data_IF_918534337996
#
_entry.id   IF_918534337996
#
_cell.length_a   1.000
_cell.length_b   1.000
_cell.length_c   1.000
_cell.angle_alpha   90.00
_cell.angle_beta   90.00
_cell.angle_gamma   90.00
#
_symmetry.space_group_name_H-M   'P 1'
#
loop_
_entity.id
_entity.type
_entity.pdbx_description
1 polymer ?
#
# COMPACT_ATOMS: atom_id res chain seq x y z
N UNK A 1 65.14 2.34 45.81
CA UNK A 1 64.85 2.27 44.17
C UNK A 1 64.43 1.66 43.45
N UNK A 2 64.66 -0.08 44.06
CA UNK A 2 64.41 -1.19 43.14
C UNK A 2 62.32 -1.13 42.88
N UNK A 3 62.02 -0.61 43.99
CA UNK A 3 60.31 -0.62 43.76
C UNK A 3 59.56 0.07 42.78
N UNK A 4 60.14 1.41 42.57
CA UNK A 4 59.55 2.30 41.78
C UNK A 4 59.82 1.56 40.28
N UNK A 5 60.77 1.16 39.70
CA UNK A 5 61.69 0.76 38.39
C UNK A 5 60.02 -0.45 38.15
N UNK A 6 60.05 -1.72 38.99
CA UNK A 6 59.49 -2.15 38.59
C UNK A 6 57.54 -2.22 38.61
N UNK A 7 57.14 -1.17 39.06
CA UNK A 7 55.75 -0.51 39.09
C UNK A 7 56.10 0.15 37.50
N UNK A 8 57.25 1.33 37.46
CA UNK A 8 57.44 1.99 36.12
C UNK A 8 57.32 0.32 34.83
N UNK A 9 58.08 -0.11 35.38
CA UNK A 9 57.66 -1.56 33.78
C UNK A 9 56.48 -2.17 33.77
N UNK A 10 55.72 -2.47 34.64
CA UNK A 10 54.63 -2.86 34.55
C UNK A 10 53.56 -2.13 33.99
N UNK A 11 53.07 -0.77 34.19
CA UNK A 11 52.35 -0.23 33.39
C UNK A 11 53.18 0.00 31.89
N UNK A 12 54.66 0.35 31.85
CA UNK A 12 54.74 0.20 30.83
C UNK A 12 54.72 -0.98 29.13
N UNK A 13 54.59 -1.90 29.93
CA UNK A 13 54.17 -3.26 29.39
C UNK A 13 52.60 -3.17 29.54
N UNK A 14 51.81 -2.42 30.27
CA UNK A 14 50.56 -2.73 30.02
C UNK A 14 50.11 -1.81 28.84
N UNK A 15 50.62 -0.41 29.23
CA UNK A 15 50.38 0.46 27.78
C UNK A 15 50.75 -0.57 26.59
N UNK A 16 51.82 -1.17 26.62
CA UNK A 16 52.34 -1.68 25.00
C UNK A 16 51.35 -2.71 24.46
N UNK A 17 51.06 -3.79 25.62
CA UNK A 17 49.92 -4.29 25.61
C UNK A 17 48.65 -3.84 25.09
N UNK A 18 48.09 -3.07 25.60
CA UNK A 18 46.69 -2.76 25.12
C UNK A 18 46.96 -1.43 23.74
N UNK A 19 48.08 -1.20 23.42
CA UNK A 19 48.79 -0.44 22.04
C UNK A 19 48.52 -1.59 20.84
N UNK A 20 48.81 -2.46 21.29
CA UNK A 20 48.91 -4.33 20.67
C UNK A 20 48.12 -4.69 20.63
N UNK A 21 46.69 -4.63 21.13
CA UNK A 21 45.53 -5.32 21.29
C UNK A 21 44.70 -4.42 20.54
N UNK A 22 44.65 -3.25 20.28
CA UNK A 22 44.06 -1.87 19.74
C UNK A 22 44.52 -1.62 18.45
N UNK A 23 45.65 -2.10 18.01
CA UNK A 23 46.22 -2.37 16.37
C UNK A 23 46.01 -3.73 15.90
N UNK A 24 46.01 -4.70 16.71
CA UNK A 24 45.43 -6.55 16.49
C UNK A 24 43.68 -5.81 15.90
N UNK A 25 43.04 -4.96 17.00
CA UNK A 25 41.75 -5.06 16.32
C UNK A 25 41.27 -4.25 15.39
N UNK A 26 42.58 -3.18 14.79
CA UNK A 26 42.11 -2.46 13.59
C UNK A 26 42.39 -3.39 12.08
N UNK A 27 43.64 -4.29 12.67
CA UNK A 27 43.96 -4.42 11.39
C UNK A 27 42.58 -6.18 11.04
N UNK A 28 41.76 -6.03 11.82
CA UNK A 28 41.31 -7.55 11.39
C UNK A 28 39.59 -6.75 10.42
N UNK A 29 39.68 -5.61 10.55
CA UNK A 29 38.71 -4.93 9.61
C UNK A 29 39.19 -4.61 7.92
N UNK A 30 40.44 -5.85 7.24
CA UNK A 30 40.91 -5.84 6.14
C UNK A 30 41.13 -7.29 5.35
N UNK A 31 39.76 -8.70 5.66
CA UNK A 31 40.00 -9.73 4.54
C UNK A 31 39.48 -9.21 3.40
N UNK A 32 40.01 -8.87 2.31
CA UNK A 32 39.60 -8.80 0.92
C UNK A 32 38.94 -10.19 0.55
N UNK A 33 37.66 -10.44 0.46
CA UNK A 33 36.90 -11.45 -0.03
C UNK A 33 38.08 -12.09 -1.44
N UNK A 34 38.54 -12.88 -1.16
CA UNK A 34 39.14 -13.84 -2.34
C UNK A 34 38.08 -14.08 -3.23
N UNK A 35 37.61 -14.22 -4.01
CA UNK A 35 36.77 -15.01 -4.97
C UNK A 35 37.45 -15.96 -5.40
N UNK A 36 37.41 -17.70 -5.19
CA UNK A 36 38.19 -18.52 -5.91
C UNK A 36 37.05 -18.87 -6.31
N UNK A 37 38.02 -18.95 -8.55
CA UNK A 37 37.24 -19.49 -9.28
C UNK A 37 37.39 -20.88 -9.19
N UNK A 38 35.91 -21.76 -9.54
CA UNK A 38 35.79 -22.80 -9.62
C UNK A 38 35.48 -24.08 -8.40
N UNK A 39 34.21 -23.64 -8.64
CA UNK A 39 33.63 -24.87 -7.73
C UNK A 39 32.44 -25.07 -8.11
N UNK A 40 32.27 -26.46 -8.69
CA UNK A 40 31.19 -27.22 -9.40
C UNK A 40 30.43 -27.26 -8.43
N UNK A 41 29.34 -26.46 -7.84
CA UNK A 41 27.56 -26.90 -7.06
C UNK A 41 26.81 -26.90 -7.94
N UNK A 42 26.52 -28.55 -8.07
CA UNK A 42 24.69 -28.59 -8.56
C UNK A 42 23.85 -28.23 -8.06
N UNK A 43 23.73 -26.84 -8.17
CA UNK A 43 22.45 -26.05 -7.59
C UNK A 43 21.74 -26.30 -9.41
N UNK A 44 20.52 -26.88 -8.62
CA UNK A 44 19.27 -26.55 -9.77
C UNK A 44 19.28 -25.23 -10.72
N UNK A 45 19.46 -24.97 -11.21
CA UNK A 45 19.20 -23.36 -11.70
C UNK A 45 17.93 -23.17 -11.22
N UNK A 46 17.75 -22.23 -10.47
CA UNK A 46 16.32 -21.18 -10.17
C UNK A 46 16.90 -20.48 -11.77
N UNK A 47 15.53 -20.70 -12.29
CA UNK A 47 15.19 -20.26 -13.69
C UNK A 47 15.54 -19.08 -13.42
N UNK A 48 15.85 -18.12 -13.51
CA UNK A 48 15.98 -16.52 -13.64
C UNK A 48 14.95 -16.24 -14.52
N UNK A 49 13.81 -15.79 -14.27
CA UNK A 49 12.23 -15.74 -14.77
C UNK A 49 12.79 -14.23 -14.92
N UNK A 50 14.18 -14.17 -16.12
CA UNK A 50 13.97 -12.21 -16.84
C UNK A 50 12.60 -12.26 -17.03
N UNK A 51 11.98 -11.19 -15.94
CA UNK A 51 10.73 -10.26 -16.89
C UNK A 51 11.93 -9.41 -17.49
N UNK A 52 11.71 -8.91 -19.03
CA UNK A 52 12.67 -8.50 -19.83
C UNK A 52 12.14 -6.95 -19.38
N UNK A 53 13.53 -6.10 -18.90
CA UNK A 53 13.36 -4.60 -18.86
C UNK A 53 13.30 -4.35 -17.33
N UNK A 54 13.23 -5.36 -16.05
CA UNK A 54 13.66 -4.69 -14.75
C UNK A 54 14.54 -4.80 -14.16
N UNK A 55 15.49 -3.95 -14.09
CA UNK A 55 16.81 -3.59 -13.21
C UNK A 55 17.01 -4.27 -11.44
N UNK A 56 17.76 -4.50 -11.20
CA UNK A 56 17.95 -4.73 -10.38
C UNK A 56 17.08 -4.28 -9.05
N UNK A 57 16.03 -4.85 -8.11
CA UNK A 57 15.61 -4.37 -7.38
C UNK A 57 15.83 -4.13 -6.19
N UNK A 58 15.74 -2.79 -5.79
CA UNK A 58 16.93 -1.77 -4.97
C UNK A 58 15.42 -0.97 -4.05
N UNK A 59 15.41 -0.41 -2.87
CA UNK A 59 14.88 0.18 -1.71
C UNK A 59 14.37 1.59 -2.63
N UNK A 60 15.01 1.89 -3.65
CA UNK A 60 14.47 3.38 -4.47
C UNK A 60 14.00 3.34 -5.51
N UNK A 61 13.67 1.93 -6.16
CA UNK A 61 12.59 1.91 -7.31
C UNK A 61 11.66 2.30 -6.81
N UNK A 62 11.08 2.71 -7.64
CA UNK A 62 9.06 2.78 -7.73
C UNK A 62 8.23 2.32 -7.68
N UNK A 63 7.75 2.26 -6.50
CA UNK A 63 6.26 0.95 -5.30
C UNK A 63 5.04 1.63 -5.48
N UNK A 64 4.14 0.76 -6.36
CA UNK A 64 2.75 1.19 -6.15
C UNK A 64 2.37 0.02 -4.85
N UNK A 65 1.63 0.59 -3.54
CA UNK A 65 1.04 0.34 -2.97
C UNK A 65 -0.79 0.75 -3.14
N UNK A 66 -1.27 -1.13 -3.25
CA UNK A 66 -2.90 -0.58 -3.39
C UNK A 66 -3.63 -1.07 -2.35
N UNK A 67 -4.35 -0.39 -1.76
CA UNK A 67 -4.68 -0.64 -0.56
C UNK A 67 -6.35 -0.29 -0.47
N UNK A 68 -7.38 -0.95 0.50
CA UNK A 68 -8.62 -0.62 0.58
C UNK A 68 -9.29 -1.38 1.34
N UNK A 69 -10.08 -1.05 2.31
CA UNK A 69 -11.15 -2.02 3.11
C UNK A 69 -11.35 -3.09 2.01
N UNK A 70 -11.39 -4.27 2.32
CA UNK A 70 -12.02 -5.52 1.72
C UNK A 70 -13.13 -5.36 1.20
N UNK A 71 -13.24 -5.87 -0.41
CA UNK A 71 -14.23 -5.72 -1.25
C UNK A 71 -14.71 -4.60 -1.75
N UNK A 72 -13.45 -3.41 -1.49
CA UNK A 72 -13.50 -1.90 -2.37
C UNK A 72 -13.11 -1.96 -3.78
N UNK A 73 -13.03 -3.28 -4.30
CA UNK A 73 -12.54 -3.06 -5.97
C UNK A 73 -10.84 -3.35 -5.94
N UNK A 74 -10.09 -3.30 -4.91
CA UNK A 74 -9.36 -3.29 -4.95
C UNK A 74 -7.90 -4.35 -5.81
N UNK A 75 -8.66 -5.67 -5.93
CA UNK A 75 -8.59 -6.94 -6.62
C UNK A 75 -8.22 -6.49 -8.76
N UNK A 76 -9.65 -5.43 -8.60
CA UNK A 76 -9.98 -5.48 -9.92
C UNK A 76 -8.76 -3.95 -10.09
N UNK A 77 -8.44 -2.87 -9.09
CA UNK A 77 -7.42 -1.94 -9.48
C UNK A 77 -6.04 -2.65 -9.82
N UNK A 78 -5.76 -3.73 -8.82
CA UNK A 78 -4.39 -4.36 -9.47
C UNK A 78 -4.41 -4.76 -10.46
N UNK A 79 -5.47 -5.62 -11.57
CA UNK A 79 -5.66 -6.37 -12.10
C UNK A 79 -5.73 -5.85 -13.66
N UNK A 80 -6.00 -4.77 -13.37
CA UNK A 80 -5.76 -3.10 -14.44
C UNK A 80 -4.71 -2.78 -14.99
N UNK A 81 -3.70 -2.60 -13.44
CA UNK A 81 -2.82 -1.89 -13.56
C UNK A 81 -1.31 -3.25 -14.24
N UNK A 82 -1.62 -4.02 -13.72
CA UNK A 82 -1.35 -5.98 -14.39
C UNK A 82 -1.10 -6.06 -15.79
N UNK A 83 -2.20 -5.13 -16.04
CA UNK A 83 -2.36 -5.78 -17.66
C UNK A 83 -1.42 -4.32 -18.53
N UNK A 84 -0.59 -4.00 -17.80
CA UNK A 84 0.49 -2.52 -18.36
C UNK A 84 1.70 -3.19 -18.73
N UNK A 85 2.29 -3.06 -19.48
CA UNK A 85 3.27 -4.00 -19.84
C UNK A 85 5.04 -3.58 -18.84
N UNK A 86 4.45 -2.68 -18.18
CA UNK A 86 5.50 -2.08 -17.47
C UNK A 86 5.56 -2.59 -16.26
N UNK A 87 4.11 -2.78 -15.75
CA UNK A 87 3.52 -3.06 -14.48
C UNK A 87 3.82 -4.34 -13.82
N UNK A 88 4.18 -4.41 -13.26
CA UNK A 88 3.53 -6.28 -12.41
C UNK A 88 3.07 -6.07 -11.08
N UNK A 89 2.12 -6.62 -10.65
CA UNK A 89 1.28 -6.53 -9.30
C UNK A 89 1.49 -7.76 -8.32
N UNK A 90 1.36 -8.79 -9.59
CA UNK A 90 0.71 -10.12 -8.94
C UNK A 90 -0.38 -10.66 -8.15
N UNK A 91 -0.23 -11.80 -7.77
CA UNK A 91 -1.18 -12.11 -6.49
C UNK A 91 -0.71 -11.33 -5.04
N UNK A 92 -2.16 -11.05 -4.44
CA UNK A 92 -2.13 -10.38 -3.19
C UNK A 92 -0.90 -11.98 -1.69
N UNK A 93 0.10 -10.96 -1.50
CA UNK A 93 1.35 -11.46 -1.22
C UNK A 93 0.79 -12.32 0.62
N UNK A 94 -0.16 -12.17 1.31
CA UNK A 94 -0.54 -12.22 2.58
C UNK A 94 0.21 -11.92 3.81
N UNK A 95 1.72 -12.24 3.37
CA UNK A 95 2.75 -11.80 4.37
C UNK A 95 3.04 -10.59 4.81
N UNK A 96 3.08 -9.80 3.80
CA UNK A 96 3.27 -8.35 4.15
C UNK A 96 2.13 -7.50 4.88
N UNK A 97 1.21 -7.98 5.09
CA UNK A 97 0.32 -6.92 6.20
C UNK A 97 0.74 -7.94 7.59
N UNK A 98 1.08 -8.93 7.61
CA UNK A 98 1.01 -9.53 8.69
C UNK A 98 2.21 -9.05 9.12
N UNK A 99 3.20 -9.16 8.53
CA UNK A 99 4.43 -8.70 8.71
C UNK A 99 4.71 -6.99 9.53
N UNK A 100 3.49 -6.16 9.02
CA UNK A 100 3.32 -4.55 9.23
C UNK A 100 2.53 -4.67 10.61
N UNK A 101 1.55 -5.48 10.63
CA UNK A 101 0.70 -5.75 11.86
C UNK A 101 1.82 -5.99 13.39
N UNK A 102 2.68 -6.99 13.18
CA UNK A 102 3.70 -7.12 14.15
C UNK A 102 4.80 -6.34 14.49
N UNK A 103 4.93 -5.83 13.45
CA UNK A 103 5.99 -4.14 13.53
C UNK A 103 5.49 -3.12 14.22
N UNK A 104 3.92 -2.76 13.74
CA UNK A 104 3.45 -1.94 14.74
C UNK A 104 3.12 -2.53 16.13
N UNK A 105 2.96 -3.80 16.47
CA UNK A 105 2.41 -4.26 17.73
C UNK A 105 3.31 -3.84 18.16
N UNK A 106 5.06 -4.32 17.73
CA UNK A 106 6.49 -4.20 18.72
C UNK A 106 6.62 -2.52 18.75
N UNK A 107 6.12 -2.17 17.90
CA UNK A 107 6.38 -0.73 18.21
C UNK A 107 5.40 -0.15 19.39
N UNK A 108 3.96 -0.95 19.89
CA UNK A 108 3.25 -1.06 20.93
C UNK A 108 3.56 -1.68 21.98
N UNK A 109 3.75 -0.40 23.16
CA UNK A 109 3.96 -1.29 24.82
C UNK A 109 2.84 -2.50 25.36
N UNK A 110 3.55 -3.49 25.82
CA UNK A 110 3.47 -4.68 26.08
C UNK A 110 2.47 -4.69 26.59
N UNK A 111 1.75 -3.25 27.77
CA UNK A 111 0.67 -3.16 28.15
C UNK A 111 -0.65 -2.86 27.20
N UNK A 112 -0.48 -1.83 25.87
CA UNK A 112 -1.26 -1.43 24.63
C UNK A 112 -1.59 -2.97 24.15
N UNK A 113 -0.52 -3.90 23.85
CA UNK A 113 -0.94 -5.16 22.92
C UNK A 113 -2.06 -6.18 24.14
N UNK A 114 -2.00 -6.01 25.58
CA UNK A 114 -2.64 -6.80 26.44
C UNK A 114 -4.49 -5.91 26.46
N UNK A 115 -4.54 -4.83 26.15
CA UNK A 115 -5.39 -4.20 26.26
C UNK A 115 -6.31 -4.32 24.38
N UNK A 116 -5.47 -4.10 23.70
CA UNK A 116 -6.23 -5.11 22.64
C UNK A 116 -6.73 -6.03 22.03
N UNK A 117 -5.79 -7.18 23.06
CA UNK A 117 -6.32 -8.52 22.35
C UNK A 117 -7.44 -8.98 23.81
N UNK A 118 -8.00 -8.16 24.51
CA UNK A 118 -8.73 -8.04 25.30
C UNK A 118 -10.65 -7.54 24.80
N UNK A 119 -10.23 -6.75 23.70
CA UNK A 119 -10.89 -5.64 22.87
C UNK A 119 -11.27 -6.36 21.52
N UNK A 120 -10.74 -7.42 21.80
CA UNK A 120 -10.80 -8.50 20.98
C UNK A 120 -9.70 -8.46 19.00
N UNK A 121 -8.63 -7.41 19.52
CA UNK A 121 -8.18 -6.94 17.99
C UNK A 121 -6.66 -8.00 18.66
N UNK A 122 -6.58 -9.10 18.09
CA UNK A 122 -5.59 -10.13 17.92
C UNK A 122 -4.71 -10.14 16.30
N UNK A 123 -3.25 -10.71 16.38
CA UNK A 123 -2.61 -10.48 15.52
C UNK A 123 -2.28 -10.81 13.68
N UNK A 124 -3.98 -11.90 13.60
CA UNK A 124 -4.28 -12.51 12.64
C UNK A 124 -4.89 -11.56 11.85
N UNK A 125 -4.09 -11.65 10.73
CA UNK A 125 -4.72 -10.83 9.13
C UNK A 125 -5.55 -11.66 8.45
N UNK A 126 -7.32 -11.60 8.83
CA UNK A 126 -8.30 -11.82 8.20
C UNK A 126 -9.06 -10.74 8.76
N UNK A 127 -10.38 -10.53 8.71
CA UNK A 127 -11.51 -9.28 8.82
C UNK A 127 -11.69 -9.27 10.26
N UNK A 128 -10.78 -9.26 11.18
CA UNK A 128 -11.39 -9.48 12.64
C UNK A 128 -11.37 -8.20 13.41
N UNK A 129 -12.58 -8.54 13.98
CA UNK A 129 -13.43 -7.79 14.74
C UNK A 129 -14.71 -7.09 13.80
N UNK A 130 -15.29 -7.59 12.78
CA UNK A 130 -16.53 -7.35 12.05
C UNK A 130 -17.57 -9.11 11.88
N UNK A 131 -18.47 -8.57 12.79
CA UNK A 131 -19.60 -9.43 12.80
C UNK A 131 -20.30 -9.37 11.71
N UNK A 132 -20.30 -10.66 11.18
CA UNK A 132 -20.99 -10.34 9.56
C UNK A 132 -22.64 -10.64 10.02
N UNK A 133 -23.03 -11.15 11.14
CA UNK A 133 -24.21 -11.10 11.41
C UNK A 133 -25.11 -9.82 11.78
N UNK A 134 -24.42 -9.19 11.94
CA UNK A 134 -24.50 -7.66 12.24
C UNK A 134 -24.19 -6.52 11.18
N UNK A 135 -25.34 -6.00 10.32
CA UNK A 135 -24.70 -4.82 9.03
C UNK A 135 -24.22 -3.37 10.02
N UNK A 136 -24.96 -3.32 11.07
CA UNK A 136 -24.82 -1.94 11.90
C UNK A 136 -22.80 -2.08 12.30
N UNK A 137 -22.83 -3.10 13.35
CA UNK A 137 -21.16 -3.54 13.51
C UNK A 137 -20.22 -3.24 12.35
N UNK A 138 -20.45 -3.85 11.27
CA UNK A 138 -19.32 -4.35 9.83
C UNK A 138 -19.57 -2.77 9.58
N UNK A 139 -20.53 -1.66 9.63
CA UNK A 139 -20.68 -0.15 8.83
C UNK A 139 -19.80 0.53 9.78
N UNK A 140 -20.12 0.39 10.94
CA UNK A 140 -18.99 1.23 12.18
C UNK A 140 -17.59 0.65 11.85
N UNK A 141 -17.63 -0.41 12.05
CA UNK A 141 -15.77 -0.86 11.66
C UNK A 141 -15.41 -0.90 10.52
N UNK A 142 -15.99 -0.84 9.47
CA UNK A 142 -16.11 -0.51 7.89
C UNK A 142 -15.60 1.53 7.99
N UNK A 143 -16.37 1.85 8.71
CA UNK A 143 -15.70 3.73 8.64
C UNK A 143 -14.66 3.89 9.70
N UNK A 144 -14.76 3.22 10.53
CA UNK A 144 -13.16 3.63 11.65
C UNK A 144 -11.79 2.83 10.87
N UNK A 145 -12.01 2.22 10.10
CA UNK A 145 -10.77 1.76 9.23
C UNK A 145 -10.49 2.37 8.03
N UNK A 146 -11.82 2.89 7.26
CA UNK A 146 -11.77 3.89 6.28
C UNK A 146 -11.14 5.11 6.59
N UNK A 147 -11.54 5.90 7.37
CA UNK A 147 -11.18 6.92 8.34
C UNK A 147 -9.44 7.39 8.36
N UNK A 148 -9.11 5.78 9.03
CA UNK A 148 -7.64 5.90 9.35
C UNK A 148 -6.90 5.80 8.15
N UNK A 149 -7.32 5.55 6.91
CA UNK A 149 -6.35 4.94 5.77
C UNK A 149 -6.75 6.12 4.89
N UNK A 150 -7.98 7.28 5.34
CA UNK A 150 -7.87 8.23 4.39
C UNK A 150 -7.25 9.74 5.20
N UNK A 151 -6.85 9.46 6.47
CA UNK A 151 -5.97 10.30 6.90
C UNK A 151 -4.67 10.06 6.85
N UNK A 152 -3.96 9.01 6.98
CA UNK A 152 -3.23 8.45 6.61
C UNK A 152 -2.91 9.07 4.68
N UNK A 153 -3.76 8.59 3.99
CA UNK A 153 -3.54 9.28 2.54
C UNK A 153 -3.49 10.74 2.72
N UNK A 154 -4.09 11.44 3.26
CA UNK A 154 -4.38 12.95 3.70
C UNK A 154 -2.09 13.45 3.89
N UNK A 155 -2.37 12.60 4.80
CA UNK A 155 -0.90 13.04 5.64
C UNK A 155 -0.22 12.43 4.39
N UNK A 156 0.61 11.58 3.65
CA UNK A 156 1.21 11.83 2.08
C UNK A 156 0.68 12.87 1.21
N UNK A 157 -0.16 13.20 1.21
CA UNK A 157 -0.85 13.95 0.19
C UNK A 157 -0.80 13.74 -0.79
N UNK A 158 -1.27 14.38 -2.00
CA UNK A 158 -1.66 13.75 -3.85
C UNK A 158 -0.85 13.25 -4.80
N UNK A 159 0.32 13.71 -4.23
CA UNK A 159 1.69 13.31 -5.10
C UNK A 159 1.87 12.19 -4.60
N UNK A 160 1.92 11.15 -3.24
CA UNK A 160 2.26 9.98 -2.99
C UNK A 160 0.96 8.88 -2.71
N UNK A 161 -0.41 9.71 -2.41
CA UNK A 161 -1.31 9.03 -2.38
C UNK A 161 -2.55 9.60 -3.05
N UNK A 162 -3.37 8.80 -4.10
CA UNK A 162 -4.50 9.00 -4.69
C UNK A 162 -5.61 8.21 -3.92
N UNK A 163 -6.81 8.84 -4.03
CA UNK A 163 -8.21 7.99 -3.44
C UNK A 163 -8.33 8.08 -5.42
N UNK A 164 -9.59 6.29 -5.23
CA UNK A 164 -9.68 5.79 -6.34
C UNK A 164 -10.74 5.47 -6.36
N UNK A 165 -12.37 6.43 -6.47
CA UNK A 165 -13.63 5.30 -6.29
C UNK A 165 -14.11 4.06 -7.36
N UNK A 166 -14.66 3.21 -6.41
CA UNK A 166 -14.34 1.98 -6.95
C UNK A 166 -15.49 1.90 -8.54
N UNK A 167 -16.54 2.43 -8.06
CA UNK A 167 -17.43 2.65 -8.95
C UNK A 167 -17.45 3.75 -9.95
N UNK A 168 -16.38 4.59 -10.00
CA UNK A 168 -15.94 5.41 -11.19
C UNK A 168 -14.75 4.65 -11.59
N UNK A 169 -14.17 3.73 -11.60
CA UNK A 169 -13.14 3.08 -12.06
C UNK A 169 -14.11 2.31 -12.98
N UNK A 170 -15.07 1.89 -12.71
CA UNK A 170 -16.01 0.73 -13.11
C UNK A 170 -16.61 1.50 -14.36
N UNK A 171 -17.55 2.59 -13.97
CA UNK A 171 -18.35 3.62 -14.66
C UNK A 171 -17.31 4.05 -15.90
N UNK A 172 -16.40 4.64 -15.04
CA UNK A 172 -15.70 5.87 -16.06
C UNK A 172 -14.13 5.50 -16.26
N UNK A 173 -13.83 4.22 -16.68
CA UNK A 173 -12.14 3.73 -16.42
C UNK A 173 -11.08 4.75 -17.02
N UNK A 174 -11.75 5.21 -18.00
CA UNK A 174 -10.58 6.64 -18.86
C UNK A 174 -10.56 7.29 -17.94
N UNK A 175 -11.55 8.03 -17.33
CA UNK A 175 -10.82 9.37 -16.15
C UNK A 175 -10.13 8.66 -15.09
N UNK A 176 -9.83 7.83 -14.67
CA UNK A 176 -8.77 6.82 -13.59
C UNK A 176 -7.77 6.29 -14.21
N UNK A 177 -7.74 5.96 -15.77
CA UNK A 177 -6.47 4.98 -16.13
C UNK A 177 -6.24 5.52 -17.97
N UNK A 178 -5.60 6.04 -18.16
CA UNK A 178 -5.46 6.54 -19.80
C UNK A 178 -5.68 5.78 -20.48
N UNK A 179 -4.88 4.92 -20.32
CA UNK A 179 -4.14 3.42 -20.88
C UNK A 179 -5.37 2.55 -21.70
N UNK A 180 -6.69 2.63 -20.80
CA UNK A 180 -7.82 2.21 -20.99
C UNK A 180 -8.80 2.94 -22.13
N UNK A 181 -7.70 3.36 -22.93
CA UNK A 181 -8.61 3.72 -23.78
C UNK A 181 -9.28 2.94 -25.60
N UNK A 182 -8.60 1.72 -25.07
CA UNK A 182 -8.56 0.32 -26.05
C UNK A 182 -10.34 -0.27 -25.43
N UNK A 183 -10.55 -0.34 -24.01
CA UNK A 183 -11.48 -0.83 -23.62
C UNK A 183 -12.69 0.14 -23.45
N UNK A 184 -13.89 -0.31 -24.52
CA UNK A 184 -14.82 1.39 -24.32
C UNK A 184 -15.77 0.22 -23.87
N UNK A 185 -15.50 -0.60 -22.93
CA UNK A 185 -17.02 -1.00 -22.77
C UNK A 185 -16.89 -1.25 -21.06
N UNK A 186 -17.87 -0.41 -20.22
CA UNK A 186 -18.05 -0.59 -18.52
C UNK A 186 -17.80 -1.84 -18.00
N UNK A 187 -16.08 -1.96 -17.18
CA UNK A 187 -16.01 -3.28 -16.28
C UNK A 187 -17.69 -3.59 -15.87
N UNK A 188 -18.16 -4.63 -15.71
CA UNK A 188 -18.86 -5.60 -15.11
C UNK A 188 -19.91 -4.14 -14.00
N UNK A 189 -20.78 -3.73 -14.33
CA UNK A 189 -21.44 -2.70 -13.83
C UNK A 189 -22.91 -3.20 -12.36
N UNK A 190 -22.99 -4.33 -12.31
CA UNK A 190 -23.88 -5.40 -11.82
C UNK A 190 -23.33 -5.59 -10.18
N UNK A 191 -22.48 -5.31 -10.05
CA UNK A 191 -22.12 -4.94 -8.42
C UNK A 191 -22.47 -3.60 -8.11
N UNK A 192 -22.53 -2.24 -8.71
CA UNK A 192 -23.27 -1.77 -7.96
C UNK A 192 -23.73 -1.14 -7.54
N UNK A 193 -25.14 -1.89 -7.25
CA UNK A 193 -26.47 -1.48 -6.86
C UNK A 193 -26.64 -2.61 -5.84
N UNK A 194 -26.22 -3.87 -5.98
CA UNK A 194 -27.00 -5.03 -5.79
C UNK A 194 -26.69 -5.47 -4.12
N UNK A 195 -26.28 -4.14 -3.02
CA UNK A 195 -27.03 -3.98 -2.16
C UNK A 195 -28.04 -3.30 -1.54
N UNK A 196 -28.81 -2.24 -2.59
CA UNK A 196 -30.05 -1.56 -2.50
C UNK A 196 -30.84 -2.79 -2.18
N UNK A 197 -31.20 -2.51 -1.06
CA UNK A 197 -32.90 -3.43 -0.67
C UNK A 197 -32.25 -4.77 0.06
N UNK A 198 -31.02 -4.90 0.75
CA UNK A 198 -30.84 -5.84 1.67
C UNK A 198 -30.56 -5.46 2.90
N UNK A 199 -29.87 -3.82 3.13
CA UNK A 199 -29.94 -3.23 4.39
C UNK A 199 -31.99 -3.40 5.08
N UNK A 200 -31.86 -3.36 6.44
CA UNK A 200 -33.41 -3.10 6.55
C UNK A 200 -33.80 -1.69 6.93
N UNK A 201 -34.60 -1.18 6.99
CA UNK A 201 -34.83 0.65 7.14
C UNK A 201 -34.16 1.13 8.41
N UNK A 202 -34.19 0.57 9.22
CA UNK A 202 -33.38 0.63 10.55
C UNK A 202 -32.03 1.07 10.16
N UNK A 203 -31.01 0.00 9.30
CA UNK A 203 -29.84 0.89 9.08
C UNK A 203 -29.72 1.52 7.95
N UNK A 204 -30.62 2.02 6.65
CA UNK A 204 -30.50 2.74 6.11
C UNK A 204 -31.07 4.00 6.89
N UNK A 205 -32.03 4.31 7.87
CA UNK A 205 -31.65 5.29 8.47
C UNK A 205 -30.97 6.15 9.22
N UNK A 206 -30.34 5.16 9.63
CA UNK A 206 -29.25 5.60 10.22
C UNK A 206 -27.81 5.17 9.43
N UNK A 207 -27.85 5.30 8.42
CA UNK A 207 -26.48 5.15 7.93
C UNK A 207 -25.48 6.17 7.98
N UNK A 208 -26.33 7.62 8.38
CA UNK A 208 -25.36 8.88 7.77
C UNK A 208 -24.52 8.36 9.41
N UNK A 209 -24.77 7.90 10.26
CA UNK A 209 -24.76 7.63 11.81
C UNK A 209 -23.59 6.85 12.00
N UNK A 210 -24.07 5.54 11.17
CA UNK A 210 -23.23 4.05 11.18
C UNK A 210 -21.62 4.45 10.67
N UNK A 211 -21.81 5.52 9.41
CA UNK A 211 -20.86 5.30 8.33
C UNK A 211 -20.54 6.75 7.73
N UNK A 212 -20.27 8.03 9.19
CA UNK A 212 -20.07 9.48 8.32
C UNK A 212 -19.34 9.67 7.29
N UNK A 213 -17.89 8.37 7.08
CA UNK A 213 -17.47 8.74 5.77
C UNK A 213 -18.11 8.64 4.26
N UNK A 214 -19.17 8.06 4.70
CA UNK A 214 -19.71 8.34 3.01
C UNK A 214 -19.61 9.40 2.47
N UNK A 215 -20.08 10.23 3.74
CA UNK A 215 -20.25 12.04 3.34
C UNK A 215 -18.59 12.52 2.72
N UNK A 216 -17.93 12.03 3.36
CA UNK A 216 -16.41 12.59 3.15
C UNK A 216 -16.15 12.12 1.91
N UNK A 217 -16.51 11.56 1.46
CA UNK A 217 -16.19 10.06 0.49
C UNK A 217 -16.70 10.88 -0.81
N UNK A 218 -17.85 12.07 -0.78
CA UNK A 218 -18.55 12.10 -2.07
C UNK A 218 -20.30 11.30 -2.07
N UNK A 219 -20.04 10.13 -1.07
CA UNK A 219 -21.26 9.22 -1.07
C UNK A 219 -22.38 10.07 -0.80
N UNK A 220 -23.40 10.12 -1.02
CA UNK A 220 -25.18 10.30 -0.39
C UNK A 220 -24.98 9.62 1.15
N UNK A 221 -25.43 9.30 2.10
CA UNK A 221 -25.56 8.68 2.85
C UNK A 221 -27.23 8.27 3.29
N UNK A 222 -27.88 9.58 2.58
CA UNK A 222 -29.51 9.19 2.54
C UNK A 222 -30.13 8.91 1.20
N UNK A 223 -29.14 8.76 0.51
CA UNK A 223 -29.95 8.43 -1.34
C UNK A 223 -29.61 6.46 -1.23
N UNK A 224 -30.25 5.89 -1.52
CA UNK A 224 -30.24 4.64 -1.92
C UNK A 224 -30.97 4.16 -3.17
N UNK A 225 -29.96 3.80 -4.21
CA UNK A 225 -28.54 4.36 -4.40
C UNK A 225 -28.32 5.75 -4.41
N UNK A 226 -26.98 6.19 -4.42
CA UNK A 226 -26.26 6.66 -4.72
C UNK A 226 -26.04 7.29 -5.86
N UNK A 227 -25.85 8.46 -6.69
CA UNK A 227 -25.82 9.15 -7.86
C UNK A 227 -24.11 8.55 -7.61
N UNK A 228 -23.70 7.08 -8.10
CA UNK A 228 -22.24 7.29 -8.85
C UNK A 228 -21.23 8.03 -9.62
N UNK A 229 -22.09 8.82 -10.73
CA UNK A 229 -21.64 9.50 -11.77
C UNK A 229 -20.82 10.67 -10.97
N UNK A 230 -21.08 10.92 -10.25
CA UNK A 230 -20.71 12.41 -8.84
C UNK A 230 -19.51 12.57 -8.70
N UNK A 231 -19.15 11.09 -8.40
CA UNK A 231 -17.93 10.66 -7.59
C UNK A 231 -16.69 11.49 -8.45
N UNK A 232 -15.55 11.68 -7.92
CA UNK A 232 -14.74 12.39 -8.21
C UNK A 232 -12.89 11.81 -7.44
N UNK A 233 -12.40 11.85 -8.05
CA UNK A 233 -10.45 11.94 -7.36
C UNK A 233 -9.75 12.58 -7.22
N UNK A 234 -9.02 12.83 -6.21
CA UNK A 234 -8.48 13.86 -5.69
C UNK A 234 -7.69 14.66 -6.34
N UNK A 235 -7.53 14.87 -7.52
CA UNK A 235 -7.05 15.17 -8.69
C UNK A 235 -7.57 16.13 -9.42
N UNK A 236 -9.01 15.94 -9.38
CA UNK A 236 -9.95 16.58 -10.15
C UNK A 236 -10.12 16.19 -11.77
N UNK A 237 -10.84 16.90 -12.41
CA UNK A 237 -10.75 16.99 -13.87
C UNK A 237 -9.74 17.17 -14.62
N UNK A 238 -8.08 16.58 -14.10
CA UNK A 238 -7.15 16.77 -14.60
C UNK A 238 -6.79 16.26 -16.14
N UNK A 239 -7.96 14.75 -16.38
CA UNK A 239 -7.91 13.39 -17.06
C UNK A 239 -8.82 14.21 -18.48
N UNK A 240 -9.82 15.41 -18.32
CA UNK A 240 -10.96 15.73 -18.99
C UNK A 240 -10.22 16.79 -20.44
N UNK A 241 -8.96 17.14 -20.22
CA UNK A 241 -7.73 18.23 -20.98
C UNK A 241 -7.44 17.42 -21.94
N UNK A 242 -7.94 16.77 -22.64
CA UNK A 242 -7.34 16.34 -24.27
C UNK A 242 -8.96 17.28 -25.29
N UNK A 243 -8.53 18.64 -25.58
CA UNK A 243 -9.85 19.01 -26.13
C UNK A 243 -9.45 17.87 -27.40
N UNK A 244 -10.92 17.68 -27.91
CA UNK A 244 -11.15 17.76 -28.93
C UNK A 244 -11.34 18.75 -29.91
N UNK A 245 -10.06 18.86 -30.29
CA UNK A 245 -10.22 20.27 -31.81
C UNK A 245 -11.17 19.63 -32.66
N UNK A 246 -12.55 19.82 -32.44
CA UNK A 246 -13.53 19.82 -33.76
C UNK A 246 -12.93 20.90 -35.12
N UNK A 247 -11.89 19.76 -35.86
CA UNK A 247 -11.75 20.26 -37.61
C UNK A 247 -13.53 20.81 -37.94
N UNK A 248 -14.32 21.53 -37.82
CA UNK A 248 -15.34 22.26 -38.14
C UNK A 248 -15.00 22.72 -39.46
N UNK A 249 -15.19 21.95 -40.39
CA UNK A 249 -15.34 22.22 -41.64
C UNK A 249 -15.21 23.79 -42.69
N UNK A 250 -14.18 24.14 -42.95
CA UNK A 250 -14.24 25.23 -43.84
C UNK A 250 -15.28 24.37 -45.26
N UNK A 251 -16.65 25.02 -45.21
CA UNK A 251 -17.30 25.18 -46.52
C UNK A 251 -16.80 27.17 -46.76
N UNK A 252 -16.57 27.06 -47.62
CA UNK A 252 -16.25 28.09 -48.57
C UNK A 252 -17.39 28.39 -49.11
N UNK A 253 -17.98 29.29 -48.78
CA UNK A 253 -19.18 30.30 -49.16
C UNK A 253 -18.51 31.42 -49.73
N UNK A 254 -18.02 31.12 -50.85
CA UNK A 254 -17.43 32.80 -51.44
C UNK A 254 -18.25 33.27 -52.28
N UNK A 255 -19.10 34.62 -51.61
CA UNK A 255 -20.06 35.58 -52.46
C UNK A 255 -18.96 36.41 -52.88
#
# INVERSE_FOLDING_TARGET
MARSARRVVLVLCGVVLTVLVLLQLTSRSALPCTTIPGGRTSGVPLKEVRMAGVGPVDRNMPLIFIGGVPRSGTTLARAMLDAHPIVRCGEETRVIPRILSLRSHWKKSAKETLRLNEAGLTDQVTITGFDLTSPRQCLRRWNTVVDTMDQQCEELGDQWCLRVPYELLVLEPRRVEKSSDQVVRPVNTDALTKWVGWYAEDVVRDMAQLAPMLETLGYDPEANPPNYRQLQTDRGHEFDEDQDGDEEDAEEEGS
#
